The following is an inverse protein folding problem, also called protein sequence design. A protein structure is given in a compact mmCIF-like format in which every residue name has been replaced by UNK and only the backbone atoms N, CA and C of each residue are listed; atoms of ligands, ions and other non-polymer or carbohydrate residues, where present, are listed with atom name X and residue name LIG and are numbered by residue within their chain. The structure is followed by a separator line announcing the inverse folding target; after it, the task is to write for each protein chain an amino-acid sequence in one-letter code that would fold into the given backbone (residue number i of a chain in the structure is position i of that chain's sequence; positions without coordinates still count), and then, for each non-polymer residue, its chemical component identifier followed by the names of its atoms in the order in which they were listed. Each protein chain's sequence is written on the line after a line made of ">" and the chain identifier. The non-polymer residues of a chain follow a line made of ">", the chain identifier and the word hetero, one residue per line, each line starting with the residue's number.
data_IF_466764851389
#
_entry.id   IF_466764851389
#
_cell.length_a   1.000
_cell.length_b   1.000
_cell.length_c   1.000
_cell.angle_alpha   90.00
_cell.angle_beta   90.00
_cell.angle_gamma   90.00
#
_symmetry.space_group_name_H-M   'P 1'
#
loop_
_entity.id
_entity.type
_entity.pdbx_description
1 polymer ?
#
# COMPACT_ATOMS: atom_id res chain seq x y z
N UNK A 1 -7.77 11.57 50.22
CA UNK A 1 -7.25 11.45 48.80
C UNK A 1 -8.47 10.77 48.00
N UNK A 2 -9.65 11.15 47.55
CA UNK A 2 -10.37 10.56 47.07
C UNK A 2 -10.24 10.17 45.48
N UNK A 3 -10.40 8.65 45.78
CA UNK A 3 -10.48 7.96 44.06
C UNK A 3 -11.97 8.42 43.83
N UNK A 4 -12.07 9.69 43.30
CA UNK A 4 -13.43 10.01 42.57
C UNK A 4 -13.93 8.24 41.91
N UNK A 5 -14.61 7.48 42.19
CA UNK A 5 -15.52 7.06 41.69
C UNK A 5 -16.23 6.99 40.31
N UNK A 6 -15.22 7.71 38.81
CA UNK A 6 -16.13 7.81 38.06
C UNK A 6 -16.92 6.76 37.34
N UNK A 7 -18.01 6.73 38.19
CA UNK A 7 -19.20 5.30 37.55
C UNK A 7 -19.04 5.55 35.81
N UNK A 8 -18.64 4.35 35.23
CA UNK A 8 -18.49 4.10 33.97
C UNK A 8 -19.91 4.54 33.31
N UNK A 9 -20.23 5.46 32.42
CA UNK A 9 -21.77 5.75 31.74
C UNK A 9 -22.20 4.38 31.48
N UNK A 10 -23.14 3.99 31.00
CA UNK A 10 -23.89 2.69 31.03
C UNK A 10 -23.43 2.67 29.38
N UNK A 11 -22.92 3.10 28.27
CA UNK A 11 -22.55 3.11 27.10
C UNK A 11 -21.11 3.38 26.71
N UNK A 12 -20.49 3.53 27.87
CA UNK A 12 -19.20 4.10 27.97
C UNK A 12 -18.27 2.94 26.92
N UNK A 13 -18.10 2.18 27.30
CA UNK A 13 -17.48 1.02 26.62
C UNK A 13 -17.97 0.56 25.47
N UNK A 14 -19.04 0.46 24.94
CA UNK A 14 -19.53 -0.30 23.24
C UNK A 14 -18.97 1.34 22.37
N UNK A 15 -19.22 2.51 23.13
CA UNK A 15 -19.23 3.76 22.32
C UNK A 15 -17.86 4.01 22.03
N UNK A 16 -17.13 3.78 23.07
CA UNK A 16 -15.29 3.50 22.58
C UNK A 16 -15.05 2.81 21.56
N UNK A 17 -15.46 1.48 21.25
CA UNK A 17 -15.82 0.44 20.51
C UNK A 17 -16.04 0.57 19.19
N UNK A 18 -17.11 1.25 19.41
CA UNK A 18 -17.49 2.07 18.20
C UNK A 18 -16.66 3.00 17.62
N UNK A 19 -15.89 3.93 18.12
CA UNK A 19 -15.21 4.86 17.69
C UNK A 19 -14.01 4.25 17.25
N UNK A 20 -13.28 3.36 17.97
CA UNK A 20 -11.89 2.63 17.39
C UNK A 20 -12.30 1.73 16.30
N UNK A 21 -13.46 1.11 15.97
CA UNK A 21 -13.77 0.54 14.29
C UNK A 21 -14.16 1.81 13.34
N UNK A 22 -14.51 2.54 13.80
CA UNK A 22 -14.75 3.97 12.39
C UNK A 22 -13.35 4.35 12.22
N UNK A 23 -12.55 4.79 13.42
CA UNK A 23 -11.13 5.14 13.47
C UNK A 23 -10.43 4.16 12.36
N UNK A 24 -10.58 3.15 12.54
CA UNK A 24 -9.53 1.63 11.93
C UNK A 24 -10.44 2.29 10.22
N UNK A 25 -11.26 2.31 10.15
CA UNK A 25 -11.90 1.79 8.69
C UNK A 25 -12.01 3.46 7.81
N UNK A 26 -11.45 4.69 8.72
CA UNK A 26 -11.16 5.92 8.16
C UNK A 26 -9.63 5.63 7.53
N UNK A 27 -8.70 4.93 8.50
CA UNK A 27 -7.46 5.23 8.55
C UNK A 27 -7.26 4.10 7.07
N UNK A 28 -8.04 2.73 7.06
CA UNK A 28 -8.08 1.90 6.19
C UNK A 28 -8.31 2.80 4.55
N UNK A 29 -9.37 3.49 4.84
CA UNK A 29 -9.73 3.62 3.21
C UNK A 29 -9.15 5.11 3.06
N UNK A 30 -8.01 5.40 3.57
CA UNK A 30 -6.86 6.38 3.21
C UNK A 30 -6.61 7.62 3.68
N UNK A 31 -7.84 8.00 5.23
CA UNK A 31 -8.13 9.18 6.03
C UNK A 31 -7.36 8.75 6.98
N UNK A 32 -6.00 10.10 6.49
CA UNK A 32 -4.85 9.91 7.88
C UNK A 32 -5.24 11.14 9.06
N UNK A 33 -5.90 11.91 8.94
CA UNK A 33 -6.46 12.71 9.67
C UNK A 33 -7.79 13.59 9.53
N UNK A 34 -8.77 13.69 10.56
CA UNK A 34 -10.05 13.75 11.20
C UNK A 34 -9.97 14.97 12.15
N UNK A 35 -10.79 16.27 12.23
CA UNK A 35 -11.44 16.78 13.05
C UNK A 35 -12.16 16.26 14.11
N UNK A 36 -11.72 15.45 14.83
CA UNK A 36 -12.51 14.56 16.09
C UNK A 36 -13.37 15.17 16.43
N UNK A 37 -13.36 16.28 17.06
CA UNK A 37 -14.63 17.21 17.77
C UNK A 37 -15.71 17.70 17.24
N UNK A 38 -15.56 17.60 15.71
CA UNK A 38 -16.10 18.13 14.81
C UNK A 38 -16.73 17.06 14.14
N UNK A 39 -16.55 15.70 14.06
CA UNK A 39 -16.86 14.57 13.78
C UNK A 39 -17.87 13.63 15.01
N UNK A 40 -17.79 14.16 16.07
CA UNK A 40 -18.49 14.10 17.34
C UNK A 40 -19.43 14.44 17.41
N UNK A 41 -19.16 16.00 17.11
CA UNK A 41 -20.77 17.06 17.43
C UNK A 41 -21.45 16.48 16.12
N UNK A 42 -20.99 16.05 14.48
CA UNK A 42 -21.24 15.46 13.25
C UNK A 42 -22.54 13.72 14.80
N UNK A 43 -21.87 13.23 14.82
CA UNK A 43 -22.51 12.16 15.35
C UNK A 43 -23.82 12.46 16.48
N UNK A 44 -23.39 13.26 17.38
CA UNK A 44 -24.26 13.68 18.16
C UNK A 44 -25.41 14.22 17.62
N UNK A 45 -25.54 14.81 16.72
CA UNK A 45 -26.25 16.12 16.01
C UNK A 45 -27.34 14.97 15.69
N UNK A 46 -27.32 13.49 14.57
CA UNK A 46 -27.94 12.66 14.80
C UNK A 46 -28.75 11.78 15.69
N UNK A 47 -27.79 11.38 16.87
CA UNK A 47 -28.45 10.28 17.65
C UNK A 47 -29.56 11.66 18.88
N UNK A 48 -29.00 13.08 18.81
CA UNK A 48 -29.83 13.67 19.63
C UNK A 48 -30.82 14.30 18.82
N UNK A 49 -31.30 14.02 17.67
CA UNK A 49 -32.61 14.80 16.68
C UNK A 49 -32.18 16.71 16.03
N UNK A 50 -30.94 16.97 16.72
CA UNK A 50 -30.64 18.18 16.49
C UNK A 50 -30.59 18.70 15.15
N UNK A 51 -30.85 20.07 14.82
CA UNK A 51 -30.54 20.37 13.40
C UNK A 51 -29.03 20.31 12.81
N UNK A 52 -28.57 19.81 12.01
CA UNK A 52 -27.20 19.48 11.38
C UNK A 52 -26.53 21.47 11.17
N UNK A 53 -25.26 21.24 11.00
CA UNK A 53 -24.45 22.49 10.73
C UNK A 53 -24.55 22.93 9.46
N UNK A 54 -25.19 21.58 8.62
CA UNK A 54 -25.05 21.97 6.79
C UNK A 54 -25.79 20.39 6.52
N UNK A 55 -26.38 20.19 5.58
CA UNK A 55 -27.82 19.74 5.00
C UNK A 55 -26.94 18.53 4.37
N UNK A 56 -28.06 17.77 3.97
CA UNK A 56 -27.09 16.12 3.94
C UNK A 56 -26.43 16.17 2.85
N UNK A 57 -27.19 16.50 1.57
CA UNK A 57 -26.60 17.35 0.43
C UNK A 57 -25.43 18.05 0.30
N UNK A 58 -25.35 18.87 1.02
CA UNK A 58 -23.93 19.65 1.34
C UNK A 58 -22.75 18.56 1.97
N UNK A 59 -22.81 17.88 3.00
CA UNK A 59 -22.32 16.64 4.05
C UNK A 59 -22.17 15.55 2.31
N UNK A 60 -22.33 15.31 1.54
CA UNK A 60 -22.52 14.89 0.63
C UNK A 60 -21.28 15.02 -0.37
N UNK A 61 -21.93 16.37 -0.81
CA UNK A 61 -20.98 16.85 -1.89
C UNK A 61 -19.43 17.14 -1.14
N UNK A 62 -18.98 18.04 0.48
CA UNK A 62 -17.94 17.86 0.82
C UNK A 62 -17.06 16.51 1.05
N UNK A 63 -17.60 15.69 1.60
CA UNK A 63 -16.94 14.24 1.26
C UNK A 63 -16.97 13.72 0.08
N UNK A 64 -17.33 13.66 -1.25
CA UNK A 64 -16.86 13.63 -2.55
C UNK A 64 -15.87 14.62 -2.82
N UNK A 65 -15.66 15.67 -2.54
CA UNK A 65 -15.21 16.47 -2.83
C UNK A 65 -13.82 15.89 -1.86
N UNK A 66 -13.38 16.09 -0.87
CA UNK A 66 -12.57 15.48 0.07
C UNK A 66 -12.18 13.96 -0.64
N UNK A 67 -12.56 12.80 -0.66
CA UNK A 67 -12.36 12.06 -1.44
C UNK A 67 -11.70 12.15 -2.77
N UNK A 68 -12.24 12.63 -3.58
CA UNK A 68 -11.72 13.21 -5.18
C UNK A 68 -10.32 14.19 -4.77
N UNK A 69 -10.03 14.71 -3.82
CA UNK A 69 -9.27 15.67 -3.68
C UNK A 69 -7.69 14.66 -3.22
N UNK A 70 -7.83 13.01 -2.51
CA UNK A 70 -7.29 12.54 -2.19
C UNK A 70 -6.87 11.83 -3.07
N UNK A 71 -7.93 11.50 -4.01
CA UNK A 71 -7.38 9.87 -5.11
C UNK A 71 -6.48 11.56 -6.17
N UNK A 72 -6.24 12.28 -6.28
CA UNK A 72 -5.25 13.39 -7.04
C UNK A 72 -4.55 13.12 -6.46
N UNK A 73 -4.07 13.79 -5.30
CA UNK A 73 -3.14 13.64 -4.69
C UNK A 73 -2.26 11.95 -4.22
N UNK A 74 -2.99 11.03 -4.54
CA UNK A 74 -2.16 9.84 -4.34
C UNK A 74 -2.02 9.12 -5.59
N UNK A 75 -2.70 9.92 -6.90
CA UNK A 75 -1.95 9.67 -8.38
C UNK A 75 -1.07 10.35 -8.71
N UNK A 76 -0.76 11.64 -8.33
CA UNK A 76 0.52 12.82 -7.88
C UNK A 76 1.59 12.19 -7.69
N UNK A 77 1.20 11.63 -6.48
CA UNK A 77 2.33 10.92 -6.15
C UNK A 77 2.51 9.56 -6.50
N UNK A 78 1.88 8.61 -7.28
CA UNK A 78 2.61 7.83 -7.35
C UNK A 78 2.98 7.92 -9.01
N UNK A 79 2.68 8.58 -9.65
CA UNK A 79 3.31 9.47 -11.41
C UNK A 79 4.39 9.93 -10.66
N UNK A 80 4.56 10.38 -9.62
CA UNK A 80 6.16 11.24 -9.12
C UNK A 80 7.32 9.75 -8.51
N UNK A 81 6.69 9.17 -8.18
CA UNK A 81 7.53 7.76 -7.93
C UNK A 81 7.69 7.08 -8.55
N UNK A 82 6.61 6.73 -9.78
CA UNK A 82 6.93 5.91 -11.15
C UNK A 82 8.11 6.65 -11.98
N UNK A 83 8.27 8.03 -12.05
CA UNK A 83 9.12 8.83 -12.78
C UNK A 83 10.65 8.69 -11.90
N UNK A 84 10.58 8.43 -11.00
CA UNK A 84 11.89 8.36 -10.10
C UNK A 84 12.38 6.88 -10.39
N UNK A 85 11.50 6.29 -10.42
CA UNK A 85 11.72 4.31 -10.35
C UNK A 85 11.90 4.16 -11.72
N UNK A 86 11.53 5.06 -12.53
CA UNK A 86 11.86 4.89 -14.21
C UNK A 86 13.10 5.25 -14.68
N UNK A 87 13.48 6.41 -14.15
CA UNK A 87 15.02 7.53 -14.24
C UNK A 87 15.86 6.20 -13.49
N UNK A 88 15.89 5.64 -12.40
CA UNK A 88 16.72 4.90 -11.80
C UNK A 88 17.15 3.84 -12.26
N UNK A 89 15.48 3.33 -12.96
CA UNK A 89 16.05 1.44 -14.03
C UNK A 89 16.59 1.64 -15.05
N UNK A 90 16.22 2.98 -15.67
CA UNK A 90 16.83 3.43 -17.17
C UNK A 90 18.77 3.32 -16.97
N UNK A 91 18.94 4.07 -15.81
CA UNK A 91 20.57 3.68 -15.34
C UNK A 91 21.05 3.03 -14.99
N UNK A 92 19.99 1.76 -14.40
CA UNK A 92 20.65 0.48 -13.71
C UNK A 92 20.95 -0.06 -15.11
N UNK A 93 20.06 -0.08 -15.97
CA UNK A 93 19.85 -1.11 -16.86
C UNK A 93 21.40 -0.41 -18.22
N UNK A 94 21.22 0.91 -18.23
CA UNK A 94 22.41 1.29 -18.75
C UNK A 94 23.88 1.47 -18.53
N UNK A 95 23.81 1.15 -17.17
CA UNK A 95 25.25 0.92 -16.46
C UNK A 95 25.45 -0.92 -16.40
N UNK A 96 24.31 -1.76 -15.86
CA UNK A 96 24.59 -2.62 -16.36
C UNK A 96 24.70 -3.34 -17.51
N UNK A 97 24.58 -3.14 -18.70
CA UNK A 97 24.72 -3.50 -19.82
C UNK A 97 25.78 -3.13 -20.37
N UNK A 98 26.48 -2.85 -19.67
CA UNK A 98 28.43 -2.52 -20.32
C UNK A 98 29.14 -3.66 -19.37
N UNK A 99 28.58 -4.24 -18.78
CA UNK A 99 29.17 -5.47 -18.08
C UNK A 99 29.21 -6.59 -18.85
N UNK A 100 30.42 -6.44 -19.35
CA UNK A 100 30.56 -7.79 -20.45
C UNK A 100 30.43 -9.27 -20.19
N UNK A 101 29.76 -9.56 -19.05
CA UNK A 101 29.13 -10.76 -18.78
C UNK A 101 27.71 -10.32 -18.89
N UNK A 102 26.84 -9.30 -19.03
CA UNK A 102 25.81 -9.27 -19.18
C UNK A 102 25.47 -8.88 -20.84
N UNK A 103 24.23 -9.93 -21.03
CA UNK A 103 23.28 -9.62 -22.31
C UNK A 103 22.09 -9.60 -22.35
N UNK A 104 22.13 -8.29 -23.54
CA UNK A 104 20.47 -7.89 -23.49
C UNK A 104 20.03 -8.28 -24.69
N UNK A 105 18.47 -8.93 -24.48
CA UNK A 105 17.80 -9.36 -25.32
C UNK A 105 17.56 -8.22 -26.10
N UNK A 106 16.28 -8.42 -27.46
CA UNK A 106 15.92 -7.76 -28.28
C UNK A 106 14.62 -6.92 -27.31
N UNK A 107 13.95 -7.25 -26.48
CA UNK A 107 13.01 -6.87 -25.58
C UNK A 107 13.86 -5.97 -24.69
N UNK A 108 14.80 -5.96 -24.20
CA UNK A 108 15.55 -5.01 -22.90
C UNK A 108 15.59 -5.47 -21.87
N UNK A 109 15.54 -7.47 -22.10
CA UNK A 109 15.90 -8.15 -20.59
C UNK A 109 17.43 -8.68 -20.52
N UNK A 110 18.00 -8.21 -19.82
CA UNK A 110 19.38 -8.40 -19.19
C UNK A 110 19.66 -9.61 -18.33
N UNK A 111 20.52 -10.04 -18.97
CA UNK A 111 20.47 -11.78 -18.26
C UNK A 111 22.28 -11.93 -18.04
N UNK A 112 22.54 -12.70 -16.75
CA UNK A 112 24.04 -13.04 -16.91
C UNK A 112 23.73 -14.48 -16.58
N UNK A 113 24.84 -15.46 -17.03
CA UNK A 113 25.26 -16.81 -16.53
C UNK A 113 25.64 -16.86 -15.93
N UNK A 114 25.34 -17.00 -14.27
CA UNK A 114 26.92 -17.26 -12.97
C UNK A 114 27.18 -18.31 -13.15
N UNK A 115 26.70 -19.71 -13.64
CA UNK A 115 27.30 -20.93 -13.93
C UNK A 115 26.45 -21.50 -14.64
N UNK A 116 26.94 -22.28 -16.15
CA UNK A 116 27.10 -22.92 -17.16
C UNK A 116 26.39 -24.45 -16.44
N UNK A 117 25.31 -25.04 -16.85
CA UNK A 117 24.71 -25.75 -16.80
C UNK A 117 25.19 -27.16 -17.85
N UNK A 118 25.48 -28.30 -17.50
CA UNK A 118 25.88 -28.92 -18.26
C UNK A 118 24.45 -30.14 -18.35
N UNK A 119 23.20 -30.13 -17.66
CA UNK A 119 21.92 -30.96 -18.04
C UNK A 119 21.37 -31.03 -19.18
N UNK A 120 20.12 -31.57 -19.97
CA UNK A 120 18.91 -31.16 -20.72
C UNK A 120 18.69 -29.60 -20.71
N UNK A 121 18.36 -29.45 -21.97
CA UNK A 121 17.77 -28.14 -22.45
C UNK A 121 16.32 -28.33 -22.13
N UNK A 122 15.65 -27.53 -21.28
CA UNK A 122 14.41 -27.92 -21.78
C UNK A 122 13.41 -27.19 -22.88
N UNK A 123 12.48 -27.60 -23.14
CA UNK A 123 11.95 -27.06 -24.26
C UNK A 123 10.74 -25.76 -23.81
N UNK A 124 10.32 -25.11 -24.79
CA UNK A 124 9.36 -24.14 -24.09
C UNK A 124 7.63 -24.66 -23.42
N UNK A 125 8.02 -26.36 -23.77
CA UNK A 125 6.77 -26.91 -23.31
C UNK A 125 6.93 -27.71 -22.03
N UNK A 126 8.37 -27.85 -21.68
CA UNK A 126 8.43 -28.27 -19.85
C UNK A 126 8.20 -27.69 -19.18
N UNK A 127 8.03 -28.30 -18.13
CA UNK A 127 7.98 -28.05 -16.47
C UNK A 127 9.22 -27.56 -16.21
N UNK A 128 9.46 -26.94 -15.23
CA UNK A 128 10.75 -26.71 -14.66
C UNK A 128 10.63 -26.37 -13.41
N UNK A 129 11.50 -27.08 -12.56
CA UNK A 129 11.51 -26.61 -11.26
C UNK A 129 12.82 -26.11 -10.62
N UNK A 130 12.58 -24.42 -10.44
CA UNK A 130 13.71 -23.69 -9.73
C UNK A 130 13.45 -22.93 -8.81
N UNK A 131 14.71 -22.34 -8.03
CA UNK A 131 14.99 -21.86 -7.10
C UNK A 131 14.80 -20.14 -7.80
N UNK A 132 14.83 -19.44 -7.16
CA UNK A 132 14.56 -17.66 -7.58
C UNK A 132 14.64 -16.81 -6.18
N UNK A 133 15.36 -15.43 -6.26
CA UNK A 133 15.67 -14.59 -5.44
C UNK A 133 15.12 -13.11 -6.38
N UNK A 134 14.20 -12.76 -6.11
CA UNK A 134 13.72 -11.60 -6.48
C UNK A 134 14.07 -10.00 -5.42
N UNK A 135 14.71 -9.38 -6.27
CA UNK A 135 14.80 -8.55 -5.26
C UNK A 135 15.61 -6.76 -6.19
N UNK A 136 14.77 -5.96 -5.40
CA UNK A 136 14.53 -4.19 -5.88
C UNK A 136 15.88 -3.87 -6.40
N UNK A 137 16.43 -2.87 -7.29
CA UNK A 137 17.26 -2.25 -7.48
C UNK A 137 18.25 -1.80 -6.42
N UNK A 138 18.14 -1.37 -5.23
CA UNK A 138 18.20 -1.18 -3.96
C UNK A 138 18.45 -2.37 -3.00
N UNK A 139 18.52 -3.25 -3.74
CA UNK A 139 18.54 -4.76 -2.92
C UNK A 139 17.63 -5.55 -1.68
N UNK A 140 16.73 -4.74 -1.82
CA UNK A 140 15.79 -5.07 -1.23
C UNK A 140 14.57 -6.29 -1.78
N UNK A 141 14.99 -7.71 -1.11
CA UNK A 141 13.99 -9.07 -1.56
C UNK A 141 12.62 -8.97 -1.26
N UNK A 142 12.13 -8.66 -2.29
CA UNK A 142 10.75 -8.89 -2.22
C UNK A 142 9.88 -10.39 -2.37
N UNK A 143 10.64 -10.82 -3.15
CA UNK A 143 10.11 -12.51 -3.08
C UNK A 143 11.06 -13.35 -3.19
N UNK A 144 11.18 -14.94 -2.47
CA UNK A 144 12.47 -15.76 -2.67
C UNK A 144 11.60 -17.15 -2.51
N UNK A 145 11.87 -17.88 -3.11
CA UNK A 145 11.37 -19.54 -3.01
C UNK A 145 12.23 -20.05 -2.11
N UNK A 146 13.77 -19.53 -2.07
CA UNK A 146 14.78 -19.92 -1.57
C UNK A 146 14.42 -19.92 -0.08
N UNK A 147 14.01 -18.54 0.68
CA UNK A 147 13.82 -17.95 1.88
C UNK A 147 12.40 -18.89 2.51
N UNK A 148 11.81 -19.32 1.29
CA UNK A 148 10.38 -19.89 1.78
C UNK A 148 10.38 -21.75 1.81
N UNK A 149 11.51 -22.01 1.15
CA UNK A 149 12.31 -23.63 1.15
C UNK A 149 11.52 -24.74 0.30
N UNK A 150 10.86 -23.90 -0.78
CA UNK A 150 9.68 -24.85 -1.47
C UNK A 150 10.00 -23.83 -3.40
N UNK A 151 10.65 -24.99 -3.71
CA UNK A 151 10.69 -23.99 -5.27
C UNK A 151 9.39 -24.20 -5.69
N UNK A 152 9.63 -23.06 -6.68
CA UNK A 152 8.28 -23.07 -7.97
C UNK A 152 8.96 -23.86 -9.51
N UNK A 153 7.60 -24.52 -9.86
CA UNK A 153 7.21 -24.80 -10.77
C UNK A 153 6.67 -23.84 -12.12
#
# INVERSE_FOLDING_TARGET
>A
MDKENKQEKPLARISYALGLSMGNNFRASGIQKIDVEDFADGVAAVFEGRKPRMTYDEAKAEIQAFFTEMEKKQQEQAAAMAAVNAEAGTKFLDENGKRAEVRTTASGLQYEVLTEGTGAMPTAEDQVEVHYTGKLIDGTVFDSSVDRGQPAT
#
